data_IF_023736092373
#
_entry.id   IF_023736092373
#
_cell.length_a   1.000
_cell.length_b   1.000
_cell.length_c   1.000
_cell.angle_alpha   90.00
_cell.angle_beta   90.00
_cell.angle_gamma   90.00
#
_symmetry.space_group_name_H-M   'P 1'
#
loop_
_entity.id
_entity.type
_entity.pdbx_description
1 polymer ?
#
# COMPACT_ATOMS: atom_id res chain seq x y z
N UNK A 1 19.88 -1.28 -0.16
CA UNK A 1 18.67 -1.75 0.20
C UNK A 1 19.19 -3.62 0.57
N UNK A 2 19.31 -3.99 1.84
CA UNK A 2 19.54 -4.92 1.76
C UNK A 2 18.44 -5.89 2.71
N UNK A 3 17.28 -5.16 3.32
CA UNK A 3 16.90 -5.57 4.31
C UNK A 3 15.41 -6.37 4.19
N UNK A 4 14.77 -6.11 2.65
CA UNK A 4 14.38 -7.19 2.11
C UNK A 4 14.41 -8.09 1.30
N UNK A 5 15.39 -8.40 0.13
CA UNK A 5 15.81 -9.24 -0.07
C UNK A 5 15.31 -9.38 -1.52
N UNK A 6 14.22 -8.46 -1.75
CA UNK A 6 13.51 -8.24 -3.41
C UNK A 6 14.89 -8.03 -4.71
N UNK A 7 15.59 -7.65 -4.02
CA UNK A 7 17.05 -7.45 -5.34
C UNK A 7 17.17 -8.76 -6.06
N UNK A 8 17.10 -10.06 -5.12
CA UNK A 8 17.73 -10.91 -5.68
C UNK A 8 16.66 -11.77 -6.40
N UNK A 9 15.36 -11.83 -5.94
CA UNK A 9 14.34 -12.36 -6.00
C UNK A 9 13.95 -11.50 -7.74
N UNK A 10 13.98 -10.27 -7.88
CA UNK A 10 14.11 -9.46 -9.25
C UNK A 10 14.55 -9.82 -10.36
N UNK A 11 16.25 -10.41 -9.51
CA UNK A 11 17.26 -10.99 -10.61
C UNK A 11 17.00 -12.67 -11.05
N UNK A 12 16.40 -13.50 -10.15
CA UNK A 12 16.20 -14.47 -10.77
C UNK A 12 14.49 -14.61 -11.52
N UNK A 13 13.76 -14.13 -10.70
CA UNK A 13 12.29 -13.77 -11.68
C UNK A 13 11.82 -12.61 -12.80
N UNK A 14 13.28 -11.84 -13.19
CA UNK A 14 12.95 -10.52 -14.13
C UNK A 14 11.91 -9.50 -13.97
N UNK A 15 11.78 -9.00 -12.96
CA UNK A 15 10.72 -8.01 -12.56
C UNK A 15 11.84 -7.01 -12.02
N UNK A 16 11.25 -5.38 -12.40
CA UNK A 16 11.87 -4.36 -11.53
C UNK A 16 11.87 -4.18 -10.56
N UNK A 17 12.32 -4.10 -9.63
CA UNK A 17 12.13 -3.56 -7.92
C UNK A 17 12.68 -2.03 -8.13
N UNK A 18 11.34 -1.48 -7.10
CA UNK A 18 11.82 -0.20 -7.18
C UNK A 18 11.52 0.47 -5.51
N UNK A 19 12.51 0.99 -4.85
CA UNK A 19 12.78 1.77 -3.66
C UNK A 19 12.41 2.90 -3.68
N UNK A 20 11.14 3.72 -3.84
CA UNK A 20 11.01 5.27 -4.06
C UNK A 20 11.48 5.48 -2.39
N UNK A 21 11.45 6.70 -2.33
CA UNK A 21 11.83 7.05 -0.92
C UNK A 21 10.68 8.77 -0.81
N UNK A 22 10.37 8.49 0.39
CA UNK A 22 8.96 9.09 0.77
C UNK A 22 9.65 10.76 1.49
N UNK A 23 8.63 12.02 1.31
CA UNK A 23 9.80 12.93 1.96
C UNK A 23 9.52 13.15 3.72
N UNK A 24 9.91 14.26 4.38
CA UNK A 24 9.79 13.92 5.93
C UNK A 24 8.32 14.57 6.54
N UNK A 25 8.02 13.93 7.35
CA UNK A 25 6.39 14.53 7.76
C UNK A 25 6.87 15.90 8.72
N UNK A 26 6.19 16.43 8.63
CA UNK A 26 6.97 18.09 9.53
C UNK A 26 6.52 17.98 11.10
N UNK A 27 5.84 16.78 10.78
CA UNK A 27 5.35 17.04 12.70
C UNK A 27 6.81 15.74 13.46
N UNK A 28 7.29 15.36 12.73
CA UNK A 28 8.48 14.55 13.31
C UNK A 28 9.90 14.49 12.87
N UNK A 29 9.92 15.23 11.78
CA UNK A 29 10.92 15.33 10.75
C UNK A 29 11.31 13.64 10.12
N UNK A 30 10.53 12.73 10.34
CA UNK A 30 11.09 11.21 9.89
C UNK A 30 10.30 11.44 8.31
N UNK A 31 10.98 10.14 7.51
CA UNK A 31 10.63 9.97 6.18
C UNK A 31 9.20 9.22 6.19
N UNK A 32 8.25 9.48 5.23
CA UNK A 32 6.89 9.23 5.59
C UNK A 32 6.00 9.21 3.84
N UNK A 33 5.49 8.45 4.12
CA UNK A 33 4.22 8.61 2.72
C UNK A 33 3.22 8.96 3.72
N UNK A 34 2.62 10.23 2.64
CA UNK A 34 1.41 10.89 3.44
C UNK A 34 -0.15 9.76 3.09
N UNK A 35 -0.73 9.22 4.37
CA UNK A 35 -1.91 8.11 3.88
C UNK A 35 -2.67 8.74 4.94
N UNK A 36 -2.95 9.81 5.41
CA UNK A 36 -3.56 10.70 6.06
C UNK A 36 -3.78 9.99 8.01
N UNK A 37 -4.65 9.89 8.50
CA UNK A 37 -4.20 9.46 10.28
C UNK A 37 -3.29 10.71 11.02
N UNK A 38 -1.93 9.79 11.23
CA UNK A 38 -0.96 10.37 12.20
C UNK A 38 -0.49 11.29 11.16
N UNK A 39 -0.08 11.13 9.52
CA UNK A 39 0.43 11.90 8.95
C UNK A 39 0.05 13.47 8.26
N UNK A 40 -1.36 13.64 8.57
CA UNK A 40 -2.43 14.50 8.14
C UNK A 40 -1.67 16.35 8.45
N UNK A 41 -0.77 16.35 8.87
CA UNK A 41 0.21 17.42 8.97
C UNK A 41 1.18 17.55 7.41
N UNK A 42 0.97 16.21 6.77
CA UNK A 42 1.95 16.60 5.40
C UNK A 42 0.88 17.33 4.39
N UNK A 43 1.66 17.58 3.27
CA UNK A 43 1.09 17.86 2.51
C UNK A 43 1.44 17.12 0.69
N UNK A 44 2.22 16.66 1.22
CA UNK A 44 2.81 16.03 0.02
C UNK A 44 1.96 15.46 -0.37
N UNK A 45 1.68 15.22 -1.83
CA UNK A 45 1.03 13.99 -3.14
C UNK A 45 1.93 13.71 -3.75
N UNK A 46 1.88 11.77 -2.40
CA UNK A 46 2.74 10.94 -2.83
C UNK A 46 2.37 9.92 -3.56
N UNK A 47 0.64 9.88 -3.55
CA UNK A 47 -0.11 9.53 -4.98
C UNK A 47 0.53 9.63 -5.93
N UNK A 48 0.22 11.02 -6.42
CA UNK A 48 1.14 11.50 -7.10
C UNK A 48 2.62 11.06 -7.99
N UNK A 49 3.17 11.26 -6.56
CA UNK A 49 4.50 11.24 -7.19
C UNK A 49 5.12 9.67 -7.62
N UNK A 50 4.19 8.35 -6.61
CA UNK A 50 4.29 6.99 -7.29
C UNK A 50 3.74 6.85 -8.75
N UNK A 51 2.47 7.64 -8.77
CA UNK A 51 1.90 7.55 -10.25
C UNK A 51 2.93 7.95 -11.22
N UNK A 52 3.90 9.21 -11.24
CA UNK A 52 4.71 9.90 -12.06
C UNK A 52 5.89 8.79 -12.16
N UNK A 53 5.87 8.04 -11.22
CA UNK A 53 7.16 6.75 -10.85
C UNK A 53 6.87 5.72 -11.74
N UNK A 54 5.65 5.42 -12.05
CA UNK A 54 4.89 4.12 -12.97
C UNK A 54 5.14 4.96 -14.25
N UNK A 55 4.64 5.71 -14.48
CA UNK A 55 5.18 6.80 -16.25
C UNK A 55 6.29 6.53 -16.59
N UNK A 56 7.48 6.79 -15.92
CA UNK A 56 8.56 6.76 -16.17
C UNK A 56 9.24 5.46 -16.47
N UNK A 57 8.90 4.66 -15.64
CA UNK A 57 9.23 3.16 -15.82
C UNK A 57 8.85 2.79 -16.43
N UNK A 58 7.46 3.20 -17.50
CA UNK A 58 6.92 2.33 -18.77
C UNK A 58 7.77 3.47 -19.83
N UNK A 59 8.00 4.79 -19.98
CA UNK A 59 8.59 5.87 -20.95
C UNK A 59 10.26 4.63 -21.16
N UNK A 60 10.62 4.65 -20.10
CA UNK A 60 12.58 3.97 -20.30
C UNK A 60 12.33 2.23 -20.19
N UNK A 61 11.38 1.81 -20.02
CA UNK A 61 11.71 0.07 -19.87
C UNK A 61 10.33 -0.44 -20.49
N UNK A 62 9.28 0.36 -21.04
CA UNK A 62 8.27 -0.62 -22.01
C UNK A 62 7.97 -1.56 -20.57
N UNK A 63 7.48 -1.39 -19.44
CA UNK A 63 6.56 -2.29 -18.38
C UNK A 63 5.71 -3.17 -18.99
N UNK A 64 5.16 -4.16 -18.02
CA UNK A 64 3.86 -4.62 -18.19
C UNK A 64 2.86 -3.56 -17.40
N UNK A 65 2.06 -2.45 -17.55
CA UNK A 65 1.21 -1.54 -17.23
C UNK A 65 0.00 -2.68 -16.24
N UNK A 66 0.08 -4.08 -16.58
CA UNK A 66 -1.18 -5.02 -15.80
C UNK A 66 -0.16 -5.82 -14.68
N UNK A 67 1.09 -5.68 -15.08
CA UNK A 67 1.78 -6.25 -13.54
C UNK A 67 2.63 -4.99 -12.62
N UNK A 68 1.97 -4.40 -12.20
CA UNK A 68 2.22 -3.58 -11.34
C UNK A 68 1.39 -3.55 -9.81
N UNK A 69 2.41 -3.61 -9.04
CA UNK A 69 2.50 -4.22 -7.64
C UNK A 69 3.30 -3.59 -6.45
N UNK A 70 2.81 -3.03 -5.30
CA UNK A 70 2.62 -2.65 -4.32
C UNK A 70 2.51 -3.37 -2.94
N UNK A 71 4.52 -3.57 -2.35
CA UNK A 71 4.31 -3.88 -1.19
C UNK A 71 5.12 -2.61 -0.18
N UNK A 72 4.74 -3.14 1.60
CA UNK A 72 5.24 -2.10 2.41
C UNK A 72 4.92 -2.63 3.52
N UNK A 73 6.20 -2.41 4.70
CA UNK A 73 5.98 -2.25 5.85
C UNK A 73 5.46 -1.26 6.80
N UNK A 74 4.45 -0.78 7.68
CA UNK A 74 3.78 -0.12 8.70
C UNK A 74 3.26 0.97 7.79
N UNK A 75 4.36 2.16 7.73
CA UNK A 75 3.46 3.33 6.71
C UNK A 75 3.52 2.74 5.42
N UNK A 76 4.51 2.32 4.87
CA UNK A 76 4.36 1.61 3.46
C UNK A 76 3.05 0.65 3.17
N UNK A 77 3.14 -0.31 3.99
CA UNK A 77 1.90 -0.70 3.58
C UNK A 77 0.22 -0.54 3.68
N UNK A 78 0.60 1.07 4.21
CA UNK A 78 -0.85 1.92 4.63
C UNK A 78 -0.72 2.18 3.40
N UNK A 79 0.39 3.09 2.61
CA UNK A 79 0.86 3.56 1.19
C UNK A 79 0.25 2.54 0.35
N UNK A 80 0.31 1.38 0.57
CA UNK A 80 0.51 0.35 -0.33
C UNK A 80 -1.48 0.12 -0.88
N UNK A 81 -2.16 0.11 0.11
CA UNK A 81 -3.57 -0.11 0.25
C UNK A 81 -4.23 1.39 0.00
N UNK A 82 -3.83 2.89 0.21
CA UNK A 82 -4.06 3.47 -0.37
C UNK A 82 -3.79 3.84 -2.13
N UNK A 83 -2.65 3.05 -2.53
CA UNK A 83 -2.58 3.25 -3.92
C UNK A 83 -3.59 2.02 -4.24
N UNK A 84 -3.95 0.96 -3.42
CA UNK A 84 -4.96 0.48 -4.38
C UNK A 84 -6.60 0.68 -5.15
N UNK A 85 -6.74 2.05 -3.52
CA UNK A 85 -8.20 2.98 -3.57
C UNK A 85 -7.66 3.74 -4.84
N UNK A 86 -6.68 5.03 -4.99
CA UNK A 86 -6.41 6.07 -5.79
C UNK A 86 -5.88 5.65 -7.10
N UNK A 87 -5.11 4.45 -7.19
CA UNK A 87 -4.83 4.31 -8.84
C UNK A 87 -4.77 3.07 -8.41
N UNK A 88 -6.75 2.33 -8.44
CA UNK A 88 -6.97 1.38 -8.76
C UNK A 88 -6.90 0.98 -10.31
N UNK A 89 -6.84 1.33 -10.95
CA UNK A 89 -6.80 1.37 -12.48
C UNK A 89 -5.13 0.96 -13.20
N UNK A 90 -4.55 0.68 -11.97
CA UNK A 90 -2.80 0.63 -12.14
C UNK A 90 -2.48 -0.16 -11.18
N UNK A 91 -2.60 -0.74 -10.10
CA UNK A 91 -2.40 -1.71 -8.90
C UNK A 91 -3.04 -2.91 -9.59
N UNK A 92 -2.06 -4.08 -9.68
CA UNK A 92 -2.74 -5.09 -9.99
C UNK A 92 -2.50 -5.98 -8.11
N UNK A 93 -2.11 -5.71 -7.98
CA UNK A 93 -2.61 -6.45 -6.32
C UNK A 93 -1.55 -5.67 -5.39
N UNK A 94 -1.74 -5.63 -3.83
CA UNK A 94 -1.04 -4.81 -2.81
C UNK A 94 -0.46 -6.00 -1.93
N UNK A 95 0.18 -5.87 -1.11
CA UNK A 95 0.56 -6.84 0.01
C UNK A 95 1.23 -5.93 1.51
N UNK A 96 0.46 -5.95 2.15
CA UNK A 96 0.54 -5.10 3.17
C UNK A 96 1.06 -5.79 4.76
N UNK A 97 2.32 -5.54 4.87
CA UNK A 97 3.24 -5.72 6.22
C UNK A 97 2.99 -4.92 7.22
N UNK A 98 2.11 -5.84 8.34
CA UNK A 98 1.94 -4.75 9.15
C UNK A 98 1.38 -3.30 9.14
N UNK A 99 0.77 -3.13 8.21
CA UNK A 99 0.16 -1.90 7.88
C UNK A 99 -1.26 -2.00 7.91
N UNK A 100 -2.08 -0.96 7.81
CA UNK A 100 -3.88 -0.83 8.07
C UNK A 100 -4.35 0.32 6.48
N UNK A 101 -5.70 0.10 6.94
CA UNK A 101 -5.77 1.24 6.51
C UNK A 101 -6.41 2.09 7.36
N UNK A 102 -6.22 3.78 6.80
CA UNK A 102 -6.19 5.24 7.84
C UNK A 102 -7.81 5.12 7.57
N UNK A 103 -8.53 6.08 8.74
CA UNK A 103 -9.99 6.01 8.50
C UNK A 103 -10.20 6.59 6.92
N UNK A 104 -10.00 7.99 6.91
CA UNK A 104 -9.97 8.71 5.62
C UNK A 104 -9.59 7.96 3.95
N UNK A 105 -8.44 7.10 4.45
CA UNK A 105 -8.55 5.82 3.34
C UNK A 105 -9.63 5.41 3.38
N UNK A 106 -9.99 4.36 4.04
CA UNK A 106 -11.42 4.26 3.77
C UNK A 106 -12.72 4.65 3.66
N UNK A 107 -12.57 5.82 4.21
CA UNK A 107 -13.85 6.25 3.42
C UNK A 107 -13.87 6.84 1.98
N UNK A 108 -12.31 6.96 1.52
CA UNK A 108 -12.15 7.76 0.56
C UNK A 108 -12.44 6.35 -0.63
N UNK A 109 -12.10 5.15 -0.10
CA UNK A 109 -11.72 4.45 -1.19
C UNK A 109 -13.12 3.97 -1.94
N UNK A 110 -12.38 3.93 -3.43
CA UNK A 110 -13.60 3.19 -4.46
C UNK A 110 -12.86 3.03 -6.02
N UNK A 111 -12.52 1.85 -5.77
CA UNK A 111 -11.94 1.04 -6.38
C UNK A 111 -12.44 0.86 -7.80
N UNK A 112 -12.03 0.95 -8.99
CA UNK A 112 -12.41 0.78 -10.46
C UNK A 112 -12.78 -0.59 -10.42
N UNK A 113 -11.72 -1.32 -10.32
CA UNK A 113 -11.98 -2.91 -9.85
C UNK A 113 -11.56 -3.73 -9.10
N UNK A 114 -11.86 -5.12 -9.08
CA UNK A 114 -11.30 -6.11 -7.68
C UNK A 114 -9.59 -5.97 -7.58
N UNK A 115 -9.13 -5.61 -6.67
CA UNK A 115 -7.63 -5.84 -7.04
C UNK A 115 -7.32 -6.85 -5.67
N UNK A 116 -6.13 -7.75 -6.19
CA UNK A 116 -5.91 -8.87 -5.11
C UNK A 116 -4.79 -8.23 -4.39
N UNK A 117 -5.56 -8.40 -2.46
CA UNK A 117 -4.99 -7.91 -1.24
C UNK A 117 -4.49 -9.14 -0.58
N UNK A 118 -3.20 -8.88 -0.23
CA UNK A 118 -2.68 -9.92 0.78
C UNK A 118 -2.06 -8.83 2.08
N UNK A 119 -2.60 -9.30 3.28
CA UNK A 119 -2.36 -8.61 4.53
C UNK A 119 -1.55 -10.27 5.39
N UNK A 120 0.01 -9.02 6.20
CA UNK A 120 0.78 -9.98 6.72
C UNK A 120 0.68 -9.21 7.97
N UNK A 121 0.30 -9.67 9.46
CA UNK A 121 0.12 -8.58 10.76
C UNK A 121 0.28 -9.77 11.83
N UNK A 122 0.81 -9.11 12.90
CA UNK A 122 0.76 -10.12 14.06
C UNK A 122 0.10 -9.39 15.37
N UNK A 123 -1.01 -10.38 15.42
CA UNK A 123 -2.22 -10.10 16.75
C UNK A 123 -1.95 -9.02 17.64
N UNK A 124 -0.38 -9.63 18.41
CA UNK A 124 0.04 -8.71 19.23
C UNK A 124 0.84 -7.11 18.89
N UNK A 125 0.64 -6.73 17.59
CA UNK A 125 1.28 -5.87 17.17
C UNK A 125 0.73 -4.62 17.95
N UNK A 126 2.12 -4.27 18.75
CA UNK A 126 2.01 -2.79 19.57
C UNK A 126 2.11 -1.61 19.38
N UNK A 127 2.46 -1.68 17.74
CA UNK A 127 2.83 -0.67 17.03
C UNK A 127 1.02 -0.12 15.79
N UNK A 128 1.28 -0.98 15.45
CA UNK A 128 -0.17 -0.97 14.19
C UNK A 128 -0.85 -1.95 14.84
N UNK A 129 -1.78 -1.45 16.18
CA UNK A 129 -2.52 -2.72 16.37
C UNK A 129 -3.58 -3.71 15.21
N UNK A 130 -3.27 -4.55 15.38
CA UNK A 130 -4.70 -5.67 14.74
C UNK A 130 -5.61 -5.01 14.63
N UNK A 131 -6.57 -4.34 16.06
CA UNK A 131 -7.78 -4.21 16.25
C UNK A 131 -8.11 -2.84 16.40
N UNK A 132 -6.54 -1.92 15.11
CA UNK A 132 -7.12 -0.92 14.94
C UNK A 132 -6.54 0.30 16.24
N UNK A 133 -7.46 1.65 15.71
CA UNK A 133 -6.91 2.68 17.20
C UNK A 133 -7.85 3.89 16.35
N UNK A 134 -7.41 4.85 16.97
CA UNK A 134 -8.07 6.53 16.35
C UNK A 134 -7.64 6.67 15.23
N UNK A 135 -6.50 6.44 14.56
CA UNK A 135 -6.04 6.86 13.03
C UNK A 135 -6.48 5.16 11.92
N UNK A 136 -6.38 4.31 12.58
CA UNK A 136 -6.24 2.78 11.89
C UNK A 136 -7.50 1.77 11.74
N UNK A 137 -8.16 1.33 11.05
CA UNK A 137 -9.26 0.87 10.83
C UNK A 137 -8.11 -0.80 11.49
N UNK A 138 -9.44 -1.80 12.21
CA UNK A 138 -8.95 -2.81 12.55
C UNK A 138 -8.88 -3.77 11.68
N UNK A 139 -7.70 -4.61 11.30
CA UNK A 139 -7.53 -5.43 10.39
C UNK A 139 -8.37 -6.31 9.35
N UNK A 140 -9.26 -6.90 10.32
CA UNK A 140 -10.74 -7.51 10.21
C UNK A 140 -11.50 -6.52 9.26
N UNK A 141 -11.62 -5.71 9.34
CA UNK A 141 -12.90 -4.28 8.95
C UNK A 141 -12.17 -4.10 7.63
N UNK A 142 -10.92 -3.85 7.34
CA UNK A 142 -9.87 -4.00 6.15
C UNK A 142 -10.36 -4.91 5.08
N UNK A 143 -9.85 -6.03 5.71
CA UNK A 143 -9.82 -7.76 4.97
C UNK A 143 -11.17 -7.27 4.56
N UNK A 144 -12.30 -7.48 5.45
CA UNK A 144 -14.22 -7.34 5.09
C UNK A 144 -14.23 -6.37 4.02
N UNK A 145 -14.01 -5.47 4.00
CA UNK A 145 -13.88 -4.30 2.98
C UNK A 145 -13.55 -4.87 1.59
N UNK A 146 -12.09 -5.02 1.61
CA UNK A 146 -11.82 -5.78 0.16
C UNK A 146 -12.47 -7.22 -0.18
N UNK A 147 -12.99 -7.66 0.64
CA UNK A 147 -13.66 -9.22 0.61
C UNK A 147 -14.84 -9.00 -0.56
N UNK A 148 -15.43 -7.78 0.75
CA UNK A 148 -17.05 -7.25 -0.58
C UNK A 148 -16.37 -6.72 -1.47
N UNK A 149 -15.81 -5.64 -1.42
CA UNK A 149 -14.97 -5.16 -2.83
C UNK A 149 -15.36 -6.28 -3.87
N UNK A 150 -14.26 -6.41 -3.56
CA UNK A 150 -14.07 -8.22 -4.74
C UNK A 150 -15.03 -9.24 -5.18
N UNK A 151 -15.91 -9.10 -4.38
CA UNK A 151 -16.95 -10.21 -4.37
C UNK A 151 -16.36 -11.48 -4.28
N UNK A 152 -15.42 -11.66 -3.01
CA UNK A 152 -14.94 -12.72 -2.75
C UNK A 152 -16.36 -14.17 -2.33
N UNK A 153 -16.37 -15.04 -2.18
CA UNK A 153 -16.45 -15.94 -1.35
C UNK A 153 -16.33 -15.94 0.33
N UNK A 154 -17.58 -15.53 0.98
CA UNK A 154 -17.31 -15.71 1.85
C UNK A 154 -16.57 -17.19 3.20
N UNK A 155 -16.17 -17.89 2.17
CA UNK A 155 -15.83 -19.32 2.53
C UNK A 155 -14.61 -19.02 1.75
N UNK A 156 -13.41 -19.46 2.96
CA UNK A 156 -11.93 -19.85 2.34
C UNK A 156 -11.89 -21.01 1.60
N UNK A 157 -11.02 -20.87 0.34
CA UNK A 157 -10.91 -22.14 -0.65
C UNK A 157 -9.73 -23.10 -0.01
#
# INVERSE_FOLDING_TARGET
MNYTGFQSIADEFGFIVIYPQGTLLPATGQTHWNVGGWTTSSITDDVGFLNEVIDFLDDEYSINLKQIYSTGMSNGGYMSYKLACDLSSRIAAVVSVTGSMTVETVEGCNPSHPTSIAQIHGLEDSVVSYYGNAFSKPIEEVMDYWVDHNNCSSEPN
#
